data_IF_052356760603
#
_entry.id   IF_052356760603
#
_cell.length_a   1.000
_cell.length_b   1.000
_cell.length_c   1.000
_cell.angle_alpha   90.00
_cell.angle_beta   90.00
_cell.angle_gamma   90.00
#
_symmetry.space_group_name_H-M   'P 1'
#
loop_
_entity.id
_entity.type
_entity.pdbx_description
1 polymer ?
#
# COMPACT_ATOMS: atom_id res chain seq x y z
N UNK A 1 -16.01 -52.01 -32.05
CA UNK A 1 -15.39 -50.92 -31.38
C UNK A 1 -14.35 -51.33 -32.35
N UNK A 2 -13.89 -49.92 -32.00
CA UNK A 2 -12.58 -49.92 -33.02
C UNK A 2 -11.16 -49.79 -32.64
N UNK A 3 -10.39 -50.36 -32.69
CA UNK A 3 -9.19 -50.84 -32.31
C UNK A 3 -8.00 -50.40 -31.93
N UNK A 4 -8.24 -49.89 -33.69
CA UNK A 4 -7.10 -48.66 -33.51
C UNK A 4 -7.27 -47.31 -33.36
N UNK A 5 -8.85 -46.74 -32.84
CA UNK A 5 -8.47 -45.39 -32.38
C UNK A 5 -8.20 -45.41 -30.89
N UNK A 6 -8.64 -47.01 -29.93
CA UNK A 6 -7.81 -47.15 -28.64
C UNK A 6 -7.20 -46.86 -28.57
N UNK A 7 -5.96 -47.26 -29.40
CA UNK A 7 -4.42 -47.95 -29.47
C UNK A 7 -3.95 -46.26 -29.67
N UNK A 8 -4.34 -45.53 -30.33
CA UNK A 8 -3.85 -44.30 -30.68
C UNK A 8 -3.72 -43.12 -29.51
N UNK A 9 -5.27 -43.41 -28.92
CA UNK A 9 -5.21 -42.35 -27.64
C UNK A 9 -4.17 -42.97 -26.90
N UNK A 10 -4.27 -44.25 -26.63
CA UNK A 10 -3.27 -44.16 -25.69
C UNK A 10 -1.93 -44.43 -26.02
N UNK A 11 -1.00 -44.05 -26.98
CA UNK A 11 0.12 -43.86 -27.45
C UNK A 11 -0.41 -41.84 -27.15
N UNK A 12 -1.18 -41.00 -27.63
CA UNK A 12 -1.15 -39.37 -27.30
C UNK A 12 -0.82 -39.45 -25.95
N UNK A 13 -1.81 -40.37 -25.04
CA UNK A 13 -1.34 -40.46 -23.34
C UNK A 13 0.19 -40.40 -22.84
N UNK A 14 0.57 -41.48 -23.41
CA UNK A 14 2.05 -41.92 -22.99
C UNK A 14 2.88 -40.28 -23.09
N UNK A 15 2.73 -40.26 -24.42
CA UNK A 15 3.69 -38.92 -25.02
C UNK A 15 3.48 -37.74 -24.22
N UNK A 16 2.00 -37.31 -24.05
CA UNK A 16 1.77 -35.87 -23.35
C UNK A 16 1.80 -36.12 -21.87
N UNK A 17 1.79 -37.06 -21.52
CA UNK A 17 2.31 -37.53 -19.55
C UNK A 17 3.94 -37.59 -19.77
N UNK A 18 4.68 -37.87 -20.77
CA UNK A 18 6.29 -37.39 -20.69
C UNK A 18 6.49 -36.37 -20.87
N UNK A 19 5.93 -35.13 -21.56
CA UNK A 19 6.38 -33.73 -21.92
C UNK A 19 6.43 -33.52 -20.14
N UNK A 20 7.67 -33.98 -19.95
CA UNK A 20 8.05 -32.81 -19.01
C UNK A 20 8.15 -31.47 -18.77
N UNK A 21 7.01 -30.49 -18.38
CA UNK A 21 6.74 -29.20 -18.12
C UNK A 21 8.44 -28.56 -17.65
N UNK A 22 9.67 -28.30 -18.75
CA UNK A 22 10.85 -27.30 -18.19
C UNK A 22 10.40 -26.52 -17.78
N UNK A 23 9.64 -26.01 -16.35
CA UNK A 23 8.88 -24.67 -16.36
C UNK A 23 10.57 -24.16 -15.86
N UNK A 24 10.94 -23.03 -16.86
CA UNK A 24 11.87 -22.22 -17.17
C UNK A 24 11.88 -21.55 -15.47
N UNK A 25 12.52 -21.93 -14.37
CA UNK A 25 12.46 -20.98 -13.25
C UNK A 25 13.16 -19.78 -13.61
N UNK A 26 12.93 -18.68 -14.27
CA UNK A 26 13.71 -17.68 -14.51
C UNK A 26 13.65 -17.40 -13.33
N UNK A 27 14.85 -17.35 -12.69
CA UNK A 27 15.90 -16.83 -12.16
C UNK A 27 16.03 -15.15 -12.01
N UNK A 28 14.95 -14.75 -12.02
CA UNK A 28 14.92 -12.96 -11.74
C UNK A 28 15.25 -12.91 -10.47
N UNK A 29 16.88 -12.15 -10.72
CA UNK A 29 17.84 -11.82 -9.27
C UNK A 29 16.93 -10.62 -9.06
N UNK A 30 16.24 -10.85 -7.47
CA UNK A 30 15.66 -10.20 -6.86
C UNK A 30 16.58 -8.95 -6.75
N UNK A 31 16.41 -7.79 -7.89
CA UNK A 31 17.03 -6.57 -7.88
C UNK A 31 17.18 -5.83 -5.61
N UNK A 32 17.80 -4.81 -6.18
CA UNK A 32 17.95 -4.01 -4.64
C UNK A 32 16.41 -3.63 -4.68
N UNK A 33 16.14 -3.97 -3.24
CA UNK A 33 14.66 -3.49 -2.66
C UNK A 33 14.81 -2.66 -1.46
N UNK A 34 14.43 -1.29 -1.53
CA UNK A 34 14.07 -1.14 -0.40
C UNK A 34 13.07 -0.76 0.33
N UNK A 35 13.30 -1.73 2.16
CA UNK A 35 11.91 -1.69 2.52
C UNK A 35 11.56 -1.08 4.05
N UNK A 36 10.89 -0.96 4.58
CA UNK A 36 10.46 -0.16 5.59
C UNK A 36 10.46 -1.43 6.62
N UNK A 37 11.16 -1.15 8.09
CA UNK A 37 11.55 -2.03 9.17
C UNK A 37 10.03 -2.60 9.62
N UNK A 38 10.77 -3.69 9.94
CA UNK A 38 9.19 -3.77 10.91
C UNK A 38 8.35 -3.34 11.65
N UNK A 39 9.82 -2.86 12.29
CA UNK A 39 9.58 -1.58 13.66
C UNK A 39 8.48 0.16 13.08
N UNK A 40 9.28 0.43 12.34
CA UNK A 40 8.34 1.60 11.15
C UNK A 40 7.52 1.17 10.54
N UNK A 41 7.08 -0.28 9.97
CA UNK A 41 5.30 -0.94 9.76
C UNK A 41 4.66 -0.77 11.06
N UNK A 42 5.21 -1.13 12.03
CA UNK A 42 4.27 -0.97 13.75
C UNK A 42 3.78 0.10 13.79
N UNK A 43 5.03 0.95 14.18
CA UNK A 43 4.44 2.64 14.39
C UNK A 43 3.97 2.75 13.67
N UNK A 44 4.04 3.09 12.30
CA UNK A 44 3.12 3.92 11.28
C UNK A 44 1.51 3.21 11.28
N UNK A 45 1.41 1.80 11.84
CA UNK A 45 0.08 0.99 11.70
C UNK A 45 -0.60 1.62 13.15
N UNK A 46 0.22 1.73 14.46
CA UNK A 46 0.14 2.66 15.77
C UNK A 46 -0.65 4.16 15.41
N UNK A 47 0.14 4.81 14.65
CA UNK A 47 -0.28 6.46 14.33
C UNK A 47 -1.23 6.09 13.68
N UNK A 48 -1.44 5.35 12.59
CA UNK A 48 -2.52 5.32 11.57
C UNK A 48 -4.06 5.40 12.50
N UNK A 49 -3.66 4.74 14.10
CA UNK A 49 -5.01 4.32 14.60
C UNK A 49 -5.55 5.68 14.92
N UNK A 50 -6.80 6.34 14.36
CA UNK A 50 -7.30 8.02 14.97
C UNK A 50 -6.30 8.45 15.58
N UNK A 51 -6.33 9.30 14.63
CA UNK A 51 -6.34 11.19 15.09
C UNK A 51 -7.96 11.17 15.16
N UNK A 52 -8.67 10.95 16.13
CA UNK A 52 -9.57 10.98 16.68
C UNK A 52 -9.96 12.40 16.15
N UNK A 53 -10.22 12.89 14.92
CA UNK A 53 -10.46 13.92 14.92
C UNK A 53 -11.61 15.10 15.77
N UNK A 54 -11.10 16.10 16.24
CA UNK A 54 -12.07 16.31 18.21
C UNK A 54 -13.02 17.19 17.16
N UNK A 55 -14.24 16.65 17.01
CA UNK A 55 -15.33 17.56 16.50
C UNK A 55 -15.94 18.83 17.16
N UNK A 56 -15.73 18.54 18.69
CA UNK A 56 -16.18 20.16 19.39
C UNK A 56 -14.75 21.12 18.99
N UNK A 57 -13.81 21.11 18.48
CA UNK A 57 -12.98 21.86 18.17
C UNK A 57 -13.20 22.39 16.38
N UNK A 58 -13.29 21.20 15.60
CA UNK A 58 -14.06 21.60 14.36
C UNK A 58 -15.12 22.32 14.57
N UNK A 59 -16.42 22.25 15.18
CA UNK A 59 -17.24 23.12 15.38
C UNK A 59 -16.89 24.41 15.85
N UNK A 60 -16.09 24.77 16.90
CA UNK A 60 -15.96 25.94 17.25
C UNK A 60 -15.30 27.10 16.43
N UNK A 61 -14.32 26.26 15.88
CA UNK A 61 -14.12 26.65 14.49
C UNK A 61 -14.79 27.40 13.22
N UNK A 62 -15.75 26.35 12.97
CA UNK A 62 -17.00 26.85 11.61
C UNK A 62 -17.83 28.02 12.51
N UNK A 63 -18.22 27.78 13.84
CA UNK A 63 -18.82 28.98 14.55
C UNK A 63 -18.02 30.30 14.43
N UNK A 64 -16.67 30.40 14.99
CA UNK A 64 -16.21 31.47 14.35
C UNK A 64 -15.78 31.81 13.12
N UNK A 65 -15.72 31.46 12.34
CA UNK A 65 -15.77 31.46 10.75
C UNK A 65 -17.06 32.20 10.15
N UNK A 66 -18.28 31.57 10.98
CA UNK A 66 -19.84 32.12 10.18
C UNK A 66 -20.44 33.26 11.38
N UNK A 67 -19.39 33.87 12.33
CA UNK A 67 -19.53 35.34 13.18
C UNK A 67 -18.76 36.02 12.75
N UNK A 68 -17.79 36.06 11.62
CA UNK A 68 -16.53 36.89 11.15
C UNK A 68 -15.68 36.84 12.16
N UNK A 69 -15.65 36.59 13.07
CA UNK A 69 -14.29 36.41 14.34
C UNK A 69 -13.30 35.53 14.19
N UNK A 70 -13.37 34.68 13.12
CA UNK A 70 -11.94 34.06 12.90
C UNK A 70 -10.93 34.67 12.38
N UNK A 71 -10.17 35.22 12.45
CA UNK A 71 -8.76 36.23 12.04
C UNK A 71 -7.80 35.41 12.13
N UNK A 72 -7.54 35.18 10.76
CA UNK A 72 -6.05 34.37 10.39
C UNK A 72 -4.70 35.64 10.12
N UNK A 73 -3.93 35.00 11.33
CA UNK A 73 -2.38 35.27 11.49
C UNK A 73 -1.61 34.95 10.05
N UNK A 74 -1.45 36.02 9.36
CA UNK A 74 -0.47 35.36 8.37
C UNK A 74 1.15 34.85 9.10
N UNK A 75 1.62 34.95 10.16
CA UNK A 75 2.82 35.26 10.04
C UNK A 75 2.92 33.89 10.93
N UNK A 76 1.72 34.04 11.37
CA UNK A 76 1.66 32.38 12.94
C UNK A 76 1.22 31.16 11.34
N UNK A 77 0.72 31.53 10.45
CA UNK A 77 0.54 30.23 9.34
C UNK A 77 1.63 30.47 8.48
N UNK A 78 2.09 31.16 8.36
CA UNK A 78 3.59 30.91 7.42
C UNK A 78 4.58 30.39 8.34
N UNK A 79 4.98 30.27 9.55
CA UNK A 79 5.52 29.97 10.83
C UNK A 79 5.47 28.31 10.84
N UNK A 80 3.59 27.81 10.84
CA UNK A 80 3.58 26.53 10.90
C UNK A 80 3.52 25.68 9.93
N UNK A 81 3.42 26.77 8.73
CA UNK A 81 4.01 25.50 7.08
C UNK A 81 5.58 26.01 7.14
N UNK A 82 5.92 26.48 7.58
CA UNK A 82 7.73 26.06 7.70
C UNK A 82 8.04 25.00 8.72
N UNK A 83 7.49 24.98 9.87
CA UNK A 83 7.16 24.08 11.11
C UNK A 83 7.16 22.57 10.60
N UNK A 84 5.88 22.35 9.31
CA UNK A 84 5.75 21.36 9.07
C UNK A 84 6.79 20.60 8.19
N UNK A 85 6.63 21.59 6.95
CA UNK A 85 8.32 21.03 5.87
C UNK A 85 9.61 20.86 6.58
N UNK A 86 10.02 21.54 7.66
CA UNK A 86 11.10 20.71 8.44
C UNK A 86 11.47 19.62 8.85
N UNK A 87 10.17 19.24 9.25
CA UNK A 87 9.92 18.36 10.17
C UNK A 87 10.02 18.46 11.56
N UNK A 88 9.45 17.36 12.64
CA UNK A 88 9.75 17.42 13.83
C UNK A 88 10.60 17.32 13.90
N UNK A 89 11.92 17.79 14.86
CA UNK A 89 13.32 17.77 15.33
C UNK A 89 12.86 16.97 16.67
N UNK A 90 12.86 15.94 16.61
CA UNK A 90 12.78 15.60 17.93
C UNK A 90 14.35 14.62 17.86
#
# INVERSE_FOLDING_TARGET
MNINLVKFRNLERVYNNNKVDVNYVKNTKKGDTVEISQMGKYLNKVNSSKEEVNIDRVNEIKSKIESGQYRIDSNELAKKIIEKMRGEHN
#
